data_IF_739055125793
#
_entry.id   IF_739055125793
#
_cell.length_a   1.000
_cell.length_b   1.000
_cell.length_c   1.000
_cell.angle_alpha   90.00
_cell.angle_beta   90.00
_cell.angle_gamma   90.00
#
_symmetry.space_group_name_H-M   'P 1'
#
loop_
_entity.id
_entity.type
_entity.pdbx_description
1 polymer ?
#
# COMPACT_ATOMS: atom_id res chain seq x y z
N UNK A 1 29.23 -8.42 47.86
CA UNK A 1 27.82 -7.81 47.34
C UNK A 1 27.69 -8.76 46.22
N UNK A 2 26.00 -9.66 45.49
CA UNK A 2 25.53 -9.46 44.14
C UNK A 2 26.23 -9.24 43.00
N UNK A 3 26.59 -10.18 42.12
CA UNK A 3 27.10 -10.16 40.85
C UNK A 3 25.86 -11.30 39.98
N UNK A 4 25.02 -12.15 40.95
CA UNK A 4 23.91 -13.12 39.93
C UNK A 4 23.01 -12.34 39.96
N UNK A 5 22.78 -10.93 40.84
CA UNK A 5 21.41 -9.86 40.59
C UNK A 5 21.42 -9.13 39.37
N UNK A 6 22.50 -8.65 39.06
CA UNK A 6 22.71 -7.94 37.72
C UNK A 6 22.48 -8.89 36.31
N UNK A 7 23.10 -10.09 36.01
CA UNK A 7 23.20 -10.91 35.60
C UNK A 7 22.00 -11.65 35.16
N UNK A 8 20.95 -11.79 36.19
CA UNK A 8 19.44 -12.84 36.02
C UNK A 8 18.45 -11.45 35.55
N UNK A 9 18.95 -9.86 36.29
CA UNK A 9 17.94 -8.84 35.32
C UNK A 9 18.18 -8.37 34.00
N UNK A 10 19.44 -8.32 33.31
CA UNK A 10 19.80 -8.64 32.20
C UNK A 10 19.04 -9.35 31.21
N UNK A 11 19.34 -10.56 31.97
CA UNK A 11 17.90 -11.73 31.30
C UNK A 11 16.88 -11.76 30.87
N UNK A 12 16.40 -11.07 31.97
CA UNK A 12 15.10 -11.00 32.34
C UNK A 12 14.00 -9.76 31.11
N UNK A 13 15.36 -8.73 31.03
CA UNK A 13 14.78 -7.76 30.36
C UNK A 13 15.05 -7.86 28.60
N UNK A 14 16.28 -8.77 28.22
CA UNK A 14 16.36 -9.48 26.88
C UNK A 14 14.67 -10.61 26.92
N UNK A 15 14.53 -11.04 27.39
CA UNK A 15 13.36 -11.78 27.13
C UNK A 15 12.13 -11.03 27.23
N UNK A 16 11.81 -10.23 28.33
CA UNK A 16 10.84 -9.38 28.13
C UNK A 16 10.83 -8.39 26.61
N UNK A 17 11.94 -8.20 26.04
CA UNK A 17 11.84 -7.34 24.79
C UNK A 17 11.95 -8.61 23.62
N UNK A 18 12.29 -9.61 23.74
CA UNK A 18 11.49 -11.04 22.67
C UNK A 18 10.45 -11.08 22.63
N UNK A 19 9.61 -11.26 24.10
CA UNK A 19 8.50 -11.80 23.58
C UNK A 19 7.09 -11.09 22.90
N UNK A 20 7.26 -9.62 22.71
CA UNK A 20 6.73 -9.15 22.21
C UNK A 20 6.64 -9.40 20.08
N UNK A 21 8.13 -9.42 20.47
CA UNK A 21 8.69 -9.80 18.53
C UNK A 21 8.17 -10.98 18.34
N UNK A 22 8.02 -11.96 19.01
CA UNK A 22 7.93 -13.43 19.02
C UNK A 22 6.02 -13.72 18.88
N UNK A 23 5.57 -12.71 19.88
CA UNK A 23 4.14 -12.89 18.99
C UNK A 23 3.57 -11.80 18.07
N UNK A 24 4.11 -11.22 17.63
CA UNK A 24 4.15 -10.43 16.26
C UNK A 24 4.46 -11.37 15.33
N UNK A 25 5.56 -12.09 15.09
CA UNK A 25 5.79 -12.56 13.94
C UNK A 25 4.59 -13.64 13.77
N UNK A 26 4.24 -14.18 14.94
CA UNK A 26 3.20 -15.50 15.02
C UNK A 26 1.78 -15.13 14.27
N UNK A 27 1.10 -13.65 14.27
CA UNK A 27 0.63 -13.43 14.31
C UNK A 27 0.56 -12.61 12.36
N UNK A 28 1.31 -12.36 12.49
CA UNK A 28 1.90 -12.15 10.65
C UNK A 28 1.88 -13.27 9.63
N UNK A 29 2.28 -14.44 10.47
CA UNK A 29 2.05 -16.26 9.80
C UNK A 29 0.72 -16.12 10.11
N UNK A 30 0.12 -16.36 11.09
CA UNK A 30 -1.67 -16.63 10.53
C UNK A 30 -1.86 -15.54 9.64
N UNK A 31 -1.63 -14.17 9.77
CA UNK A 31 -2.57 -12.98 9.20
C UNK A 31 -2.41 -13.61 7.15
N UNK A 32 -0.73 -13.79 6.79
CA UNK A 32 -0.56 -13.91 5.66
C UNK A 32 -1.23 -15.46 5.36
N UNK A 33 -1.38 -16.64 5.97
CA UNK A 33 -2.30 -17.83 5.48
C UNK A 33 -3.55 -16.94 5.24
N UNK A 34 -4.59 -16.13 6.31
CA UNK A 34 -5.64 -15.86 5.89
C UNK A 34 -5.72 -14.55 4.52
N UNK A 35 -4.93 -14.10 4.23
CA UNK A 35 -4.51 -12.99 3.25
C UNK A 35 -4.25 -14.20 1.52
N UNK A 36 -3.51 -15.43 2.05
CA UNK A 36 -3.81 -15.98 0.46
C UNK A 36 -4.43 -16.94 0.53
N UNK A 37 -5.41 -17.01 1.41
CA UNK A 37 -6.81 -18.17 1.45
C UNK A 37 -7.31 -16.98 0.56
N UNK A 38 -7.56 -15.71 0.94
CA UNK A 38 -8.46 -14.49 0.31
C UNK A 38 -8.00 -14.29 -1.24
N UNK A 39 -6.74 -14.21 -1.30
CA UNK A 39 -6.34 -14.19 -2.52
C UNK A 39 -6.57 -15.15 -3.48
N UNK A 40 -6.72 -16.64 -3.06
CA UNK A 40 -6.79 -17.61 -3.83
C UNK A 40 -8.34 -17.83 -4.34
N UNK A 41 -9.35 -17.06 -3.47
CA UNK A 41 -10.84 -16.84 -3.46
C UNK A 41 -11.08 -16.05 -4.51
N UNK A 42 -10.21 -14.83 -4.37
CA UNK A 42 -10.94 -13.53 -5.60
C UNK A 42 -9.62 -13.48 -6.64
N UNK A 43 -9.11 -14.45 -7.03
CA UNK A 43 -7.97 -14.61 -8.24
C UNK A 43 -8.74 -13.88 -9.17
N UNK A 44 -8.25 -12.33 -10.42
CA UNK A 44 -8.73 -12.20 -11.49
C UNK A 44 -8.18 -12.84 -12.32
N UNK A 45 -9.25 -13.62 -13.49
CA UNK A 45 -8.76 -13.93 -14.68
C UNK A 45 -8.77 -12.65 -16.04
N UNK A 46 -9.36 -11.41 -14.97
CA UNK A 46 -9.66 -10.87 -15.94
C UNK A 46 -8.04 -10.51 -16.81
N UNK A 47 -8.35 -10.15 -18.52
CA UNK A 47 -7.14 -9.57 -19.53
C UNK A 47 -7.51 -8.40 -20.31
N UNK A 48 -6.84 -7.44 -20.98
CA UNK A 48 -6.58 -6.69 -21.68
C UNK A 48 -5.66 -6.01 -22.13
N UNK A 49 -5.68 -6.14 -23.19
CA UNK A 49 -4.25 -5.73 -24.43
C UNK A 49 -4.53 -4.05 -24.39
N UNK A 50 -2.91 -3.71 -24.41
CA UNK A 50 -2.48 -2.46 -24.84
C UNK A 50 -3.38 -1.89 -26.11
N UNK A 51 -4.08 -0.72 -25.79
CA UNK A 51 -4.98 0.15 -26.74
C UNK A 51 -6.37 -0.34 -25.93
N UNK A 52 -6.99 -1.57 -26.07
CA UNK A 52 -8.39 -1.94 -25.44
C UNK A 52 -8.92 -0.74 -24.45
N UNK A 53 -9.21 0.02 -24.90
CA UNK A 53 -9.52 1.55 -24.47
C UNK A 53 -11.62 1.44 -23.96
N UNK A 54 -12.48 -0.05 -24.69
CA UNK A 54 -13.72 -0.25 -24.16
C UNK A 54 -13.76 -1.43 -23.67
N UNK A 55 -13.02 -2.26 -23.14
CA UNK A 55 -12.74 -3.45 -22.58
C UNK A 55 -12.93 -3.13 -21.30
N UNK A 56 -14.36 -3.55 -20.48
CA UNK A 56 -13.88 -3.51 -19.18
C UNK A 56 -14.37 -5.01 -18.19
N UNK A 57 -13.96 -4.71 -17.12
CA UNK A 57 -13.69 -5.75 -16.32
C UNK A 57 -15.36 -6.00 -15.69
N UNK A 58 -15.67 -7.44 -16.32
CA UNK A 58 -17.20 -7.44 -15.42
C UNK A 58 -16.99 -8.42 -14.01
N UNK A 59 -15.99 -9.10 -13.87
CA UNK A 59 -15.73 -9.51 -12.43
C UNK A 59 -15.81 -9.01 -11.20
N UNK A 60 -16.19 -10.05 -10.17
CA UNK A 60 -17.03 -9.49 -8.14
C UNK A 60 -15.41 -7.93 -8.21
N UNK A 61 -16.13 -6.94 -7.70
CA UNK A 61 -15.20 -5.78 -7.43
C UNK A 61 -14.37 -5.88 -6.29
N UNK A 62 -13.97 -7.45 -5.77
CA UNK A 62 -13.31 -7.91 -5.18
C UNK A 62 -12.14 -8.73 -5.74
N UNK A 63 -12.05 -9.04 -7.35
CA UNK A 63 -11.32 -9.85 -7.55
C UNK A 63 -9.87 -8.98 -7.60
N UNK A 64 -8.70 -9.85 -7.29
CA UNK A 64 -7.51 -9.04 -7.20
C UNK A 64 -6.74 -9.57 -8.42
N UNK A 65 -5.90 -8.83 -9.51
CA UNK A 65 -4.93 -9.35 -10.28
C UNK A 65 -3.77 -9.28 -9.72
N UNK A 66 -3.12 -8.43 -9.25
CA UNK A 66 -1.99 -8.08 -8.05
C UNK A 66 -2.15 -7.34 -7.16
N UNK A 67 -1.27 -8.01 -6.33
CA UNK A 67 -1.16 -7.70 -4.78
C UNK A 67 0.65 -7.54 -3.82
N UNK A 68 0.07 -6.46 -2.93
CA UNK A 68 1.70 -6.72 -1.95
C UNK A 68 1.13 -6.89 -0.43
N UNK A 69 1.86 -7.37 0.30
CA UNK A 69 1.71 -7.77 1.81
C UNK A 69 2.87 -7.24 2.55
N UNK A 70 2.64 -6.29 3.31
CA UNK A 70 3.33 -4.95 3.64
C UNK A 70 3.10 -4.85 4.80
N UNK A 71 3.37 -4.27 5.85
CA UNK A 71 3.07 -3.40 7.40
C UNK A 71 3.53 -1.64 6.26
N UNK A 72 2.38 -0.86 6.40
CA UNK A 72 2.23 0.04 5.49
C UNK A 72 2.02 1.57 6.83
N UNK A 73 1.80 1.50 7.94
CA UNK A 73 1.99 2.34 9.08
C UNK A 73 2.50 2.01 10.51
N UNK A 74 3.77 1.48 9.98
CA UNK A 74 4.55 0.95 11.54
C UNK A 74 4.29 0.34 12.14
N UNK A 75 2.98 -0.16 12.69
CA UNK A 75 2.93 -1.06 14.31
C UNK A 75 3.21 -2.71 13.91
N UNK A 76 3.41 -3.17 13.31
CA UNK A 76 4.20 -4.46 12.67
C UNK A 76 2.79 -5.35 12.27
N UNK A 77 2.22 -5.03 12.32
CA UNK A 77 0.83 -5.61 11.05
C UNK A 77 0.60 -5.55 10.35
N UNK A 78 1.09 -6.56 9.30
CA UNK A 78 0.58 -6.81 7.77
C UNK A 78 -0.41 -6.49 7.38
N UNK A 79 -0.79 -5.61 6.30
CA UNK A 79 -1.82 -5.04 5.88
C UNK A 79 -1.51 -6.11 4.44
N UNK A 80 -2.96 -6.17 3.69
CA UNK A 80 -2.63 -6.37 2.38
C UNK A 80 -3.03 -5.63 1.47
N UNK A 81 -2.28 -4.75 0.66
CA UNK A 81 -2.80 -4.25 -0.72
C UNK A 81 -2.92 -4.62 -1.55
N UNK A 82 -4.25 -4.94 -2.50
CA UNK A 82 -4.77 -5.37 -3.69
C UNK A 82 -4.64 -4.38 -5.22
N UNK A 83 -4.46 -4.84 -6.07
CA UNK A 83 -5.02 -4.30 -7.51
C UNK A 83 -6.10 -5.26 -7.88
N UNK A 84 -7.19 -4.07 -8.22
CA UNK A 84 -8.25 -4.83 -9.18
C UNK A 84 -8.42 -4.03 -10.49
N UNK A 85 -8.02 -4.70 -11.58
CA UNK A 85 -7.70 -3.99 -12.90
C UNK A 85 -9.49 -4.29 -13.56
N UNK A 86 -9.64 -2.94 -13.75
CA UNK A 86 -11.22 -2.37 -14.20
C UNK A 86 -11.26 -2.12 -15.92
N UNK A 87 -10.23 -2.01 -16.30
CA UNK A 87 -10.17 -2.41 -18.03
C UNK A 87 -8.35 -1.55 -18.40
N UNK A 88 -7.79 -1.45 -19.95
CA UNK A 88 -6.91 -1.08 -19.83
C UNK A 88 -6.30 0.24 -19.10
N UNK A 89 -5.21 0.35 -18.64
CA UNK A 89 -4.82 1.40 -17.80
C UNK A 89 -5.35 1.74 -16.60
N UNK A 90 -6.53 0.80 -16.43
CA UNK A 90 -7.55 1.34 -15.03
C UNK A 90 -7.82 0.16 -14.06
N UNK A 91 -8.12 0.67 -13.02
CA UNK A 91 -8.28 -0.19 -11.82
C UNK A 91 -8.07 0.59 -10.08
N UNK A 92 -8.32 -0.02 -9.16
CA UNK A 92 -8.35 0.36 -7.99
C UNK A 92 -7.40 -0.48 -7.12
N UNK A 93 -6.86 0.63 -6.29
CA UNK A 93 -5.53 -0.14 -5.29
C UNK A 93 -6.84 -0.03 -3.66
N UNK A 94 -6.49 -0.87 -3.29
CA UNK A 94 -7.73 -1.71 -1.78
C UNK A 94 -6.55 -1.74 -0.85
N UNK A 95 -7.07 -1.76 0.06
CA UNK A 95 -6.03 -2.07 1.31
C UNK A 95 -6.81 -2.61 2.44
N UNK A 96 -6.65 -3.49 3.02
CA UNK A 96 -7.00 -4.69 3.38
C UNK A 96 -6.52 -4.87 5.23
N UNK A 97 -7.26 -5.30 6.15
CA UNK A 97 -6.62 -5.21 7.81
C UNK A 97 -6.97 -6.74 7.82
N UNK A 98 -6.40 -7.36 8.94
CA UNK A 98 -6.43 -8.83 9.50
C UNK A 98 -6.79 -8.20 10.87
N UNK A 99 -8.60 -7.82 11.49
CA UNK A 99 -9.01 -7.55 12.68
C UNK A 99 -9.98 -8.59 12.63
N UNK A 100 -10.19 -9.12 14.51
CA UNK A 100 -10.97 -9.90 14.49
C UNK A 100 -11.37 -11.22 13.86
N UNK A 101 -9.92 -11.45 13.82
CA UNK A 101 -10.25 -13.08 12.93
C UNK A 101 -10.42 -12.51 11.65
N UNK A 102 -10.93 -11.48 11.23
CA UNK A 102 -11.84 -11.73 9.52
C UNK A 102 -11.07 -10.59 8.67
N UNK A 103 -10.65 -10.64 7.74
CA UNK A 103 -9.95 -9.58 6.60
C UNK A 103 -11.12 -8.19 6.40
N UNK A 104 -10.89 -7.22 7.08
CA UNK A 104 -11.48 -6.06 6.55
C UNK A 104 -11.08 -5.21 5.66
N UNK A 105 -11.94 -4.95 4.69
CA UNK A 105 -11.30 -3.70 4.17
C UNK A 105 -10.78 -2.19 4.70
N UNK A 106 -9.89 -1.40 4.47
CA UNK A 106 -9.98 -0.08 5.03
C UNK A 106 -10.69 1.08 4.06
N UNK A 107 -11.28 1.69 4.85
CA UNK A 107 -12.20 3.10 4.27
C UNK A 107 -11.18 3.77 4.11
N UNK A 108 -11.36 4.61 2.97
CA UNK A 108 -10.53 6.00 2.69
C UNK A 108 -11.27 7.07 3.53
N UNK A 109 -10.71 8.09 3.60
CA UNK A 109 -11.20 8.97 4.64
C UNK A 109 -12.06 10.58 3.54
N UNK A 110 -12.15 10.59 2.63
CA UNK A 110 -12.31 11.58 1.74
C UNK A 110 -12.97 11.36 0.40
N UNK A 111 -13.36 10.82 0.18
CA UNK A 111 -14.23 9.89 -1.06
C UNK A 111 -15.69 9.65 -0.92
N UNK A 112 -16.41 10.47 -0.76
CA UNK A 112 -17.97 9.91 -1.07
C UNK A 112 -18.50 8.80 -1.89
N UNK A 113 -17.43 8.31 -2.95
CA UNK A 113 -17.46 6.69 -3.49
C UNK A 113 -16.55 6.27 -2.41
N UNK A 114 -17.37 5.68 -1.46
CA UNK A 114 -16.86 4.82 -0.79
C UNK A 114 -16.60 3.45 -0.49
N UNK A 115 -16.88 3.21 -1.55
CA UNK A 115 -16.85 1.16 -2.26
C UNK A 115 -15.42 0.74 -2.89
N UNK A 116 -14.59 1.95 -3.34
CA UNK A 116 -13.37 1.18 -4.42
C UNK A 116 -11.85 0.95 -3.95
N UNK A 117 -11.72 1.64 -3.28
CA UNK A 117 -10.11 2.31 -3.08
C UNK A 117 -9.65 3.47 -3.52
N UNK A 118 -8.14 3.04 -3.72
CA UNK A 118 -7.72 4.52 -4.24
C UNK A 118 -7.91 4.35 -5.80
N UNK A 119 -8.45 5.08 -6.32
CA UNK A 119 -8.97 4.91 -8.20
C UNK A 119 -7.43 5.54 -8.43
N UNK A 120 -6.94 4.45 -9.98
CA UNK A 120 -5.71 4.72 -10.25
C UNK A 120 -6.18 4.18 -11.88
N UNK A 121 -6.95 5.14 -12.36
CA UNK A 121 -7.52 5.05 -13.76
C UNK A 121 -6.70 6.11 -14.50
N UNK A 122 -6.06 5.75 -15.68
CA UNK A 122 -5.42 6.58 -16.51
C UNK A 122 -5.72 6.78 -17.78
N UNK A 123 -6.41 7.84 -18.33
CA UNK A 123 -6.86 7.98 -19.29
C UNK A 123 -5.82 8.95 -20.68
N UNK A 124 -4.93 9.00 -19.96
CA UNK A 124 -3.87 9.07 -20.79
C UNK A 124 -2.35 8.30 -21.26
N UNK A 125 -1.73 9.55 -22.00
CA UNK A 125 -0.21 8.67 -21.98
C UNK A 125 0.42 8.38 -20.82
N UNK A 126 1.05 7.26 -20.68
CA UNK A 126 1.36 7.03 -19.05
C UNK A 126 0.63 6.08 -18.41
N UNK A 127 1.83 6.02 -16.66
CA UNK A 127 1.36 4.48 -16.05
C UNK A 127 1.21 4.30 -14.78
N UNK A 128 0.97 3.72 -13.97
CA UNK A 128 0.52 3.93 -12.55
C UNK A 128 1.35 2.64 -12.61
N UNK A 129 2.59 3.33 -11.45
CA UNK A 129 3.10 2.31 -10.62
C UNK A 129 2.74 2.22 -9.11
N UNK A 130 2.87 0.81 -8.27
CA UNK A 130 2.45 1.40 -7.05
C UNK A 130 3.08 0.40 -5.92
N UNK A 131 4.19 0.67 -5.26
CA UNK A 131 4.96 0.27 -4.66
C UNK A 131 4.64 0.70 -2.78
N UNK A 132 5.36 -0.09 -2.20
CA UNK A 132 5.65 0.48 -0.62
C UNK A 132 6.99 0.53 -0.45
N UNK A 133 7.58 1.46 0.00
CA UNK A 133 8.76 1.98 0.11
C UNK A 133 9.47 1.15 1.78
N UNK A 134 10.90 1.44 1.87
CA UNK A 134 11.59 1.43 2.82
C UNK A 134 11.18 1.96 3.90
N UNK A 135 10.29 3.19 4.45
CA UNK A 135 9.65 4.26 5.46
C UNK A 135 8.50 3.42 5.36
N UNK A 136 8.23 2.56 4.79
CA UNK A 136 6.57 1.72 4.67
C UNK A 136 5.37 2.35 4.87
N UNK A 137 5.52 3.44 3.24
CA UNK A 137 4.85 3.85 3.00
C UNK A 137 4.33 3.08 1.65
N UNK A 138 3.01 3.96 1.10
CA UNK A 138 2.32 2.95 -0.13
C UNK A 138 2.31 4.44 -0.64
N UNK A 139 2.78 4.01 -1.78
CA UNK A 139 3.23 5.23 -3.12
C UNK A 139 2.26 4.91 -4.48
N UNK A 140 1.54 5.61 -4.88
CA UNK A 140 1.10 5.71 -5.65
C UNK A 140 1.75 6.58 -7.06
N UNK A 141 2.48 6.28 -8.34
CA UNK A 141 3.30 7.11 -8.91
C UNK A 141 2.36 7.02 -10.53
N UNK A 142 2.12 8.02 -10.69
CA UNK A 142 1.94 8.07 -11.86
C UNK A 142 2.88 8.58 -13.18
N UNK A 143 3.15 8.23 -13.91
CA UNK A 143 4.33 8.84 -14.89
C UNK A 143 3.76 8.71 -16.68
N UNK A 144 4.24 9.69 -16.75
CA UNK A 144 4.37 10.02 -18.37
C UNK A 144 5.25 11.09 -18.55
N UNK A 145 5.98 10.65 -19.96
CA UNK A 145 7.64 11.32 -20.32
C UNK A 145 7.05 13.02 -20.99
N UNK A 146 6.09 12.91 -21.39
CA UNK A 146 5.72 14.15 -22.11
C UNK A 146 4.83 14.98 -21.49
N UNK A 147 3.68 14.36 -20.29
CA UNK A 147 3.22 15.20 -19.61
C UNK A 147 3.70 15.60 -18.13
N UNK A 148 4.26 14.81 -17.39
CA UNK A 148 4.91 14.62 -16.33
C UNK A 148 4.88 14.00 -15.16
N UNK A 149 3.89 13.73 -13.76
CA UNK A 149 4.43 12.94 -13.12
C UNK A 149 3.10 13.50 -11.94
N UNK A 150 3.10 12.48 -10.91
CA UNK A 150 2.26 12.55 -9.90
C UNK A 150 2.32 11.87 -9.05
N UNK A 151 2.77 11.76 -7.66
CA UNK A 151 3.05 10.61 -7.13
C UNK A 151 2.28 11.18 -5.28
N UNK A 152 1.43 10.21 -5.15
CA UNK A 152 0.82 10.33 -4.06
C UNK A 152 0.94 8.98 -3.11
N UNK A 153 1.78 9.58 -1.89
CA UNK A 153 1.68 8.74 -0.95
C UNK A 153 0.62 8.37 0.67
N UNK A 154 0.21 7.55 0.34
CA UNK A 154 -0.92 7.27 1.62
C UNK A 154 0.02 6.25 2.79
N UNK A 155 -1.22 6.39 3.33
CA UNK A 155 -0.87 6.14 5.49
C UNK A 155 -2.40 5.30 5.84
N UNK A 156 -2.39 4.86 7.20
CA UNK A 156 -3.42 4.26 8.05
C UNK A 156 -3.41 5.86 8.76
N UNK A 157 -4.84 6.29 8.99
CA UNK A 157 -4.54 7.14 10.18
C UNK A 157 -4.76 6.77 10.97
N UNK A 158 -4.31 7.46 12.21
CA UNK A 158 -4.96 7.20 13.50
C UNK A 158 -6.39 6.78 13.58
N UNK A 159 -7.66 6.99 12.92
CA UNK A 159 -8.79 6.93 13.10
C UNK A 159 -9.37 5.46 11.89
N UNK A 160 -8.16 4.78 11.41
CA UNK A 160 -8.07 3.41 10.62
C UNK A 160 -8.49 3.48 9.33
N UNK A 161 -8.47 4.64 8.63
CA UNK A 161 -8.86 5.39 7.47
C UNK A 161 -7.71 5.52 6.17
N UNK A 162 -7.81 4.78 5.23
CA UNK A 162 -6.84 5.34 4.21
C UNK A 162 -6.43 7.25 3.97
N UNK A 163 -5.70 7.55 3.93
CA UNK A 163 -5.71 8.83 4.07
C UNK A 163 -4.12 9.40 3.09
N UNK A 164 -4.23 10.16 1.98
CA UNK A 164 -3.18 10.69 1.50
C UNK A 164 -2.55 12.18 2.61
N UNK A 165 -1.44 11.20 2.55
CA UNK A 165 0.00 12.18 3.52
C UNK A 165 0.67 12.82 2.92
N UNK A 166 1.28 12.88 1.21
CA UNK A 166 1.93 13.57 0.57
C UNK A 166 1.28 13.63 -1.03
N UNK A 167 1.78 14.69 -2.08
CA UNK A 167 1.45 14.37 -2.95
C UNK A 167 2.05 15.28 -3.50
N UNK A 168 3.05 15.09 -4.83
CA UNK A 168 3.24 16.23 -5.63
C UNK A 168 2.53 15.69 -6.98
N UNK A 169 2.41 16.82 -7.92
CA UNK A 169 2.03 17.33 -8.92
C UNK A 169 3.07 17.83 -9.99
N UNK A 170 4.12 17.46 -10.98
CA UNK A 170 4.39 17.96 -11.98
C UNK A 170 3.74 17.75 -13.41
N UNK A 171 3.32 18.94 -13.58
CA UNK A 171 2.71 19.06 -14.93
C UNK A 171 4.03 19.82 -16.11
N UNK A 172 4.38 18.98 -16.92
CA UNK A 172 5.80 19.63 -17.82
C UNK A 172 4.89 20.67 -19.03
N UNK A 173 3.38 20.38 -19.22
CA UNK A 173 2.95 21.13 -20.00
C UNK A 173 2.81 22.51 -19.62
N UNK A 174 2.32 23.14 -18.53
CA UNK A 174 2.30 24.61 -18.38
C UNK A 174 3.52 24.68 -17.00
N UNK A 175 4.47 23.82 -17.03
CA UNK A 175 5.53 24.24 -15.99
C UNK A 175 5.09 24.12 -14.66
N UNK A 176 4.19 23.42 -14.36
CA UNK A 176 3.50 23.54 -13.01
C UNK A 176 3.72 22.67 -12.00
N UNK A 177 5.11 22.63 -10.63
CA UNK A 177 5.17 21.93 -9.70
C UNK A 177 4.35 22.53 -8.56
N UNK A 178 3.93 21.37 -7.91
CA UNK A 178 3.06 21.43 -6.78
C UNK A 178 2.96 20.07 -5.42
N UNK A 179 3.38 20.80 -4.43
CA UNK A 179 3.78 19.41 -3.77
C UNK A 179 2.68 19.92 -1.85
N UNK A 180 2.42 18.83 -1.51
CA UNK A 180 1.15 18.97 -0.32
C UNK A 180 1.87 17.77 0.78
N UNK A 181 1.51 18.39 2.10
CA UNK A 181 1.25 17.46 3.00
C UNK A 181 -0.16 17.44 4.07
N UNK A 182 -0.48 16.59 4.10
CA UNK A 182 -1.97 16.45 4.20
C UNK A 182 -3.03 17.16 3.35
N UNK A 183 -3.01 17.67 2.05
CA UNK A 183 -4.05 18.60 1.45
C UNK A 183 -3.37 20.13 1.50
N UNK A 184 -2.59 20.56 2.52
CA UNK A 184 -2.05 21.47 2.69
C UNK A 184 -0.59 21.48 1.89
N UNK A 185 -0.97 22.84 0.75
CA UNK A 185 0.76 23.23 0.22
C UNK A 185 1.64 23.33 0.71
N UNK A 186 2.68 22.79 0.66
CA UNK A 186 4.57 23.13 0.79
C UNK A 186 5.47 23.02 0.02
N UNK A 187 6.63 23.33 0.37
CA UNK A 187 7.89 23.70 -0.64
C UNK A 187 8.14 22.32 -0.79
N UNK A 188 9.01 22.30 -2.18
CA UNK A 188 9.39 21.51 -2.60
C UNK A 188 10.74 20.85 -1.36
N UNK A 189 10.90 21.67 -0.75
CA UNK A 189 12.12 20.98 -0.18
C UNK A 189 11.73 20.07 1.14
N UNK A 190 10.43 21.02 1.70
CA UNK A 190 9.86 20.08 2.50
C UNK A 190 9.22 19.01 2.24
N UNK A 191 8.92 18.21 1.14
CA UNK A 191 8.50 17.44 0.53
C UNK A 191 9.71 16.32 0.06
N UNK A 192 10.75 16.90 -0.54
CA UNK A 192 12.41 16.03 -0.75
C UNK A 192 12.45 15.84 0.75
N UNK A 193 12.87 16.50 1.95
CA UNK A 193 13.60 16.12 3.16
C UNK A 193 12.70 14.64 3.17
N UNK A 194 11.42 14.24 2.79
CA UNK A 194 10.95 12.92 3.42
C UNK A 194 10.47 12.13 2.44
N UNK A 195 10.61 12.66 1.31
CA UNK A 195 10.47 11.30 -0.24
C UNK A 195 11.73 11.00 -0.55
N UNK A 196 12.92 12.00 -0.43
CA UNK A 196 13.97 11.25 -1.08
C UNK A 196 14.50 9.70 -0.04
N UNK A 197 14.31 9.63 0.94
CA UNK A 197 14.22 8.74 1.85
C UNK A 197 13.74 7.45 1.77
N UNK A 198 12.45 7.55 0.82
CA UNK A 198 11.52 6.51 0.62
C UNK A 198 12.48 5.85 -0.79
N UNK A 199 12.85 4.48 -1.07
CA UNK A 199 13.39 3.81 -1.82
C UNK A 199 12.46 2.31 -1.92
N UNK A 200 12.16 2.29 -3.18
CA UNK A 200 11.19 0.80 -3.60
C UNK A 200 11.72 0.26 -2.54
N UNK A 201 10.71 -0.86 -2.20
CA UNK A 201 11.38 -1.89 -1.09
C UNK A 201 10.05 -3.25 -1.76
N UNK A 202 8.87 -3.37 -1.78
CA UNK A 202 8.00 -3.59 -2.35
C UNK A 202 7.05 -3.17 -3.27
N UNK A 203 6.85 -4.28 -4.51
CA UNK A 203 5.98 -3.90 -5.10
C UNK A 203 4.46 -4.79 -5.77
N UNK A 204 3.61 -4.87 -6.37
CA UNK A 204 3.04 -5.42 -7.31
C UNK A 204 3.14 -6.87 -7.84
N UNK A 205 3.10 -8.27 -7.12
CA UNK A 205 3.14 -8.96 -7.48
C UNK A 205 1.65 -9.81 -8.27
N UNK A 206 2.05 -10.80 -9.14
CA UNK A 206 0.83 -11.28 -9.76
C UNK A 206 -0.30 -12.45 -8.77
N UNK A 207 -1.07 -12.22 -8.75
CA UNK A 207 -2.02 -12.91 -7.75
C UNK A 207 -2.50 -14.68 -8.27
N UNK A 208 -1.09 -15.02 -8.66
CA UNK A 208 -0.98 -16.48 -9.32
C UNK A 208 -0.55 -17.73 -8.10
N UNK A 209 -0.57 -18.80 -8.21
CA UNK A 209 -0.52 -19.97 -7.33
C UNK A 209 1.20 -19.47 -7.12
N UNK A 210 2.17 -19.31 -7.52
CA UNK A 210 2.96 -19.31 -7.27
C UNK A 210 3.79 -18.69 -6.16
N UNK A 211 2.96 -16.97 -6.61
CA UNK A 211 3.31 -15.88 -5.46
C UNK A 211 2.87 -16.13 -4.13
N UNK A 212 2.01 -16.93 -3.86
CA UNK A 212 0.79 -16.99 -2.59
C UNK A 212 1.97 -17.95 -1.64
N UNK A 213 2.74 -18.24 -1.46
CA UNK A 213 4.01 -18.69 -0.20
C UNK A 213 4.25 -17.93 0.95
#
# INVERSE_FOLDING_TARGET
>A
MKRSSLFTMIIVNILLIMLPVYAKENDNKKIKKSYYKYLKKNESSFEVEDGDWYKRNTEKKNSVKSYIIADINSDGVLELITYHITGYKMGYVNIYRYKDNKIKRVKCSNNKEENYGINVDCNAAGRYEIYVCNKKHLHVVWTDERIGKSEQVYRISKKGKICKKYEMIEDNLIIKYEYYKNNKKITKDEYDKVIKKCKKNKELIANVKENRK
#
